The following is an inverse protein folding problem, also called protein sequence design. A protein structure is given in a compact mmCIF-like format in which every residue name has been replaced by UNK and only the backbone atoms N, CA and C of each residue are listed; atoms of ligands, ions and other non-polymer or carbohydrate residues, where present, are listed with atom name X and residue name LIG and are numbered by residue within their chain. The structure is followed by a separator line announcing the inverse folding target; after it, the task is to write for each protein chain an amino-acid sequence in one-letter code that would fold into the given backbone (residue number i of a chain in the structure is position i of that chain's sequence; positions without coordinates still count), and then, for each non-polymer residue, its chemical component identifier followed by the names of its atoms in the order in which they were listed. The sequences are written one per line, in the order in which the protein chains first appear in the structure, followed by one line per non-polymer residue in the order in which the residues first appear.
data_IF_047607398836
#
_entry.id   IF_047607398836
#
_cell.length_a   1.000
_cell.length_b   1.000
_cell.length_c   1.000
_cell.angle_alpha   90.00
_cell.angle_beta   90.00
_cell.angle_gamma   90.00
#
_symmetry.space_group_name_H-M   'P 1'
#
loop_
_entity.id
_entity.type
_entity.pdbx_description
1 polymer ?
#
# COMPACT_ATOMS: atom_id res chain seq x y z
N UNK A 1 -5.23 29.90 -8.46
CA UNK A 1 -4.42 29.31 -7.46
C UNK A 1 -2.99 29.43 -7.91
N UNK A 2 -1.70 29.66 -6.96
CA UNK A 2 -0.60 30.42 -7.49
C UNK A 2 0.04 29.20 -7.49
N UNK A 3 0.67 29.11 -8.47
CA UNK A 3 1.76 28.29 -9.59
C UNK A 3 2.89 27.90 -8.23
N UNK A 4 3.42 28.82 -7.09
CA UNK A 4 4.34 28.38 -5.99
C UNK A 4 3.44 27.60 -4.87
N UNK A 5 1.66 27.76 -5.10
CA UNK A 5 0.93 26.34 -3.87
C UNK A 5 0.98 25.04 -4.88
N UNK A 6 0.78 25.18 -5.97
CA UNK A 6 1.05 23.68 -6.54
C UNK A 6 2.42 22.85 -6.29
N UNK A 7 3.05 23.43 -6.89
CA UNK A 7 4.54 22.95 -6.99
C UNK A 7 4.60 22.15 -4.63
N UNK A 8 4.34 22.96 -4.43
CA UNK A 8 4.60 22.79 -2.65
C UNK A 8 3.45 21.84 -2.30
N UNK A 9 2.62 21.38 -2.79
CA UNK A 9 1.65 20.28 -2.95
C UNK A 9 2.39 19.03 -3.65
N UNK A 10 2.72 19.02 -5.02
CA UNK A 10 3.50 18.44 -5.55
C UNK A 10 4.45 17.70 -4.68
N UNK A 11 5.52 18.68 -3.58
CA UNK A 11 6.75 17.75 -3.27
C UNK A 11 6.32 17.05 -2.11
N UNK A 12 4.98 17.29 -1.51
CA UNK A 12 4.53 16.39 -0.65
C UNK A 12 4.04 14.95 -1.01
N UNK A 13 4.09 14.75 -2.17
CA UNK A 13 3.75 12.88 -2.98
C UNK A 13 5.03 12.52 -2.82
N UNK A 14 6.26 13.31 -2.91
CA UNK A 14 7.86 12.40 -2.96
C UNK A 14 7.68 12.15 -1.52
N UNK A 15 8.08 10.57 -1.63
CA UNK A 15 8.11 9.87 -0.32
C UNK A 15 9.27 10.55 0.33
N UNK A 16 9.26 11.08 1.46
CA UNK A 16 10.49 12.07 2.24
C UNK A 16 11.61 11.04 2.74
N UNK A 17 11.42 9.13 3.18
CA UNK A 17 12.26 8.30 3.50
C UNK A 17 11.86 7.26 2.89
N UNK A 18 12.92 6.74 2.41
CA UNK A 18 13.72 5.08 2.04
C UNK A 18 13.09 4.44 2.77
N UNK A 19 12.51 4.68 4.65
CA UNK A 19 11.92 4.01 5.52
C UNK A 19 10.57 3.60 5.00
N UNK A 20 9.51 4.22 4.49
CA UNK A 20 8.35 3.76 3.94
C UNK A 20 8.40 2.62 2.66
N UNK A 21 9.67 2.95 1.82
CA UNK A 21 9.43 2.10 0.65
C UNK A 21 10.01 0.64 1.13
N UNK A 22 11.32 0.81 1.95
CA UNK A 22 11.76 -0.46 2.91
C UNK A 22 10.58 -0.79 3.58
N UNK A 23 9.26 -0.78 4.20
CA UNK A 23 8.80 -1.10 4.53
C UNK A 23 7.90 -1.76 3.82
N UNK A 24 7.26 -1.44 2.75
CA UNK A 24 6.65 -1.90 1.74
C UNK A 24 7.48 -3.48 1.00
N UNK A 25 8.92 -3.42 0.88
CA UNK A 25 9.49 -4.66 0.57
C UNK A 25 9.56 -5.58 1.66
N UNK A 26 9.54 -5.80 2.76
CA UNK A 26 9.36 -6.42 4.07
C UNK A 26 8.31 -6.80 3.99
N UNK A 27 7.32 -6.37 3.99
CA UNK A 27 5.37 -6.66 3.80
C UNK A 27 5.45 -7.31 2.16
N UNK A 28 6.13 -7.24 1.26
CA UNK A 28 6.26 -8.37 0.15
C UNK A 28 6.90 -9.41 0.58
N UNK A 29 7.84 -9.40 1.20
CA UNK A 29 8.51 -10.79 1.98
C UNK A 29 7.64 -11.46 2.62
N UNK A 30 6.48 -10.78 3.41
CA UNK A 30 5.91 -11.50 4.40
C UNK A 30 4.83 -11.86 3.57
N UNK A 31 4.15 -11.72 2.62
CA UNK A 31 3.18 -12.04 1.72
C UNK A 31 3.58 -13.21 0.23
N UNK A 32 4.93 -12.61 -0.19
CA UNK A 32 5.87 -13.63 -0.57
C UNK A 32 6.87 -14.75 -0.01
N UNK A 33 6.11 -15.70 1.02
CA UNK A 33 7.06 -16.42 1.08
C UNK A 33 7.15 -17.86 0.40
N UNK A 34 8.13 -18.37 0.66
CA UNK A 34 8.28 -19.64 -0.18
C UNK A 34 6.87 -20.48 -0.25
N UNK A 35 6.41 -20.63 0.89
CA UNK A 35 5.11 -21.69 0.81
C UNK A 35 4.42 -21.04 0.51
N UNK A 36 3.96 -19.63 -0.20
CA UNK A 36 3.25 -18.99 -1.23
C UNK A 36 3.11 -18.75 -2.03
N UNK A 37 4.34 -19.21 -2.75
CA UNK A 37 4.74 -18.82 -4.33
C UNK A 37 3.89 -19.32 -5.67
N UNK A 38 2.90 -19.86 -5.04
CA UNK A 38 1.62 -19.90 -5.76
C UNK A 38 0.91 -18.49 -6.10
N UNK A 39 0.86 -17.82 -5.59
CA UNK A 39 0.12 -16.42 -5.75
C UNK A 39 1.00 -15.59 -6.99
N UNK A 40 0.21 -15.34 -7.84
CA UNK A 40 0.44 -14.45 -8.80
C UNK A 40 1.10 -13.18 -8.76
N UNK A 41 2.08 -12.05 -9.53
CA UNK A 41 2.35 -11.35 -9.10
C UNK A 41 1.14 -10.16 -8.70
N UNK A 42 -0.07 -10.19 -9.60
CA UNK A 42 -0.91 -9.64 -9.38
C UNK A 42 -1.72 -9.75 -8.81
N UNK A 43 -2.13 -10.95 -7.93
CA UNK A 43 -2.30 -10.92 -6.53
C UNK A 43 -1.81 -10.89 -5.57
N UNK A 44 -0.90 -10.49 -5.78
CA UNK A 44 0.81 -9.68 -4.33
C UNK A 44 0.30 -8.41 -4.31
N UNK A 45 0.28 -7.77 -5.59
CA UNK A 45 -0.26 -6.23 -5.82
C UNK A 45 -0.82 -6.24 -4.81
N UNK A 46 -2.11 -7.03 -5.48
CA UNK A 46 -3.63 -6.41 -5.01
C UNK A 46 -3.29 -6.64 -3.24
N UNK A 47 -2.78 -7.61 -2.63
CA UNK A 47 -2.85 -7.63 -1.33
C UNK A 47 -2.00 -6.46 -0.42
N UNK A 48 -0.76 -6.38 -1.27
CA UNK A 48 0.15 -4.91 -0.97
C UNK A 48 -0.99 -4.12 -0.87
N UNK A 49 -1.67 -3.54 -1.38
CA UNK A 49 -2.48 -2.30 -1.84
C UNK A 49 -3.61 -2.78 -0.85
N UNK A 50 -4.16 -3.74 -0.77
CA UNK A 50 -5.16 -3.62 0.56
C UNK A 50 -4.42 -3.55 2.00
N UNK A 51 -3.28 -3.75 2.56
CA UNK A 51 -2.33 -3.71 3.52
C UNK A 51 -1.81 -2.28 3.68
N UNK A 52 -1.58 -1.66 2.97
CA UNK A 52 -1.60 -0.09 2.61
C UNK A 52 -2.06 0.63 3.29
N UNK A 53 -3.49 0.50 1.97
CA UNK A 53 -4.64 1.59 2.28
C UNK A 53 -6.02 1.06 2.67
N UNK A 54 -5.94 -0.40 3.60
CA UNK A 54 -7.00 -0.77 4.09
C UNK A 54 -7.06 -0.77 4.93
N UNK A 55 -8.03 -0.75 5.93
CA UNK A 55 -8.72 -0.66 7.52
C UNK A 55 -7.62 -1.67 8.19
N UNK A 56 -7.44 -1.47 9.52
CA UNK A 56 -7.02 -2.91 10.09
C UNK A 56 -8.16 -3.67 9.98
N UNK A 57 -7.57 -4.88 10.25
CA UNK A 57 -8.26 -5.89 10.56
C UNK A 57 -9.52 -6.00 11.51
N UNK A 58 -8.92 -5.39 12.74
CA UNK A 58 -10.11 -5.34 13.65
C UNK A 58 -11.21 -4.43 13.75
N UNK A 59 -11.20 -3.10 12.54
CA UNK A 59 -11.87 -2.44 11.90
C UNK A 59 -12.82 -2.79 10.68
N UNK A 60 -12.22 -3.95 9.83
CA UNK A 60 -12.96 -4.10 8.69
C UNK A 60 -13.94 -4.56 8.54
N UNK A 61 -15.03 -4.14 8.41
CA UNK A 61 -16.09 -4.53 8.11
C UNK A 61 -16.78 -4.84 6.55
N UNK A 62 -17.02 -6.21 6.86
CA UNK A 62 -17.29 -6.69 5.16
C UNK A 62 -18.66 -6.41 4.64
N UNK A 63 -19.55 -6.17 5.18
CA UNK A 63 -20.65 -5.52 4.71
C UNK A 63 -21.01 -4.09 3.62
N UNK A 64 -19.51 -3.44 4.23
CA UNK A 64 -19.59 -2.11 3.85
C UNK A 64 -19.05 -2.28 2.28
N UNK A 65 -18.43 -3.39 2.00
CA UNK A 65 -17.97 -3.99 0.38
C UNK A 65 -18.86 -4.68 -0.21
N UNK A 66 -20.18 -5.22 0.09
CA UNK A 66 -20.70 -6.57 -0.12
C UNK A 66 -22.48 -5.73 -0.68
N UNK A 67 -22.37 -5.50 -1.95
CA UNK A 67 -23.89 -5.29 -2.76
C UNK A 67 -25.08 -5.82 -2.47
#
# INVERSE_FOLDING_TARGET
MDRTQKLSQENKLLPVSTAECRRGFSLMNLIYSNFRSRLTIQNISKLMFINVNGPPLSQWNPTDYVK
#
